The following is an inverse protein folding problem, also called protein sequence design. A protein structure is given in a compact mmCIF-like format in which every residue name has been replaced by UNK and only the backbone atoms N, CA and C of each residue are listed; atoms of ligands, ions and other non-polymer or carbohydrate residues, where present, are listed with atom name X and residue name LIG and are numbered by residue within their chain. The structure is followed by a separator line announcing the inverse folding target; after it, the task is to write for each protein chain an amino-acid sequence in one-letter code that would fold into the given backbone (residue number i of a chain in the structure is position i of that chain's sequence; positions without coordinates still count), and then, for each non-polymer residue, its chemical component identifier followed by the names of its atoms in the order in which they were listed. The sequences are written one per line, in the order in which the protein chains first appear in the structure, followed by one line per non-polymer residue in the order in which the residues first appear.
data_IF_830875237930
#
_entry.id   IF_830875237930
#
_cell.length_a   1.000
_cell.length_b   1.000
_cell.length_c   1.000
_cell.angle_alpha   90.00
_cell.angle_beta   90.00
_cell.angle_gamma   90.00
#
_symmetry.space_group_name_H-M   'P 1'
#
loop_
_entity.id
_entity.type
_entity.pdbx_description
1 polymer ?
#
# COMPACT_ATOMS: atom_id res chain seq x y z
N UNK A 1 14.04 4.61 -14.09
CA UNK A 1 14.74 3.76 -13.16
C UNK A 1 14.04 4.72 -11.84
N UNK A 2 13.35 5.76 -11.66
CA UNK A 2 13.01 6.61 -10.61
C UNK A 2 11.42 5.97 -10.06
N UNK A 3 10.41 5.16 -11.08
CA UNK A 3 9.32 4.43 -10.98
C UNK A 3 9.76 2.88 -9.85
N UNK A 4 10.69 2.59 -10.36
CA UNK A 4 11.04 1.35 -9.67
C UNK A 4 11.13 1.37 -8.05
N UNK A 5 11.96 2.37 -7.89
CA UNK A 5 12.57 2.92 -6.01
C UNK A 5 10.67 3.53 -5.97
N UNK A 6 10.29 3.73 -6.39
CA UNK A 6 8.94 4.96 -5.85
C UNK A 6 7.59 3.16 -5.13
N UNK A 7 7.73 2.01 -6.00
CA UNK A 7 6.65 0.78 -6.34
C UNK A 7 7.38 -0.20 -5.59
N UNK A 8 8.38 0.14 -5.32
CA UNK A 8 9.07 -1.00 -5.18
C UNK A 8 8.85 -1.67 -3.26
N UNK A 9 8.90 -0.28 -2.80
CA UNK A 9 8.26 -0.12 -1.09
C UNK A 9 6.67 -0.99 -0.63
N UNK A 10 5.79 -0.07 -1.67
CA UNK A 10 4.52 -0.85 -1.97
C UNK A 10 4.46 -2.13 -2.24
N UNK A 11 5.38 -2.22 -2.89
CA UNK A 11 5.59 -4.19 -3.40
C UNK A 11 5.89 -4.83 -2.76
N UNK A 12 6.91 -5.05 -1.71
CA UNK A 12 7.52 -5.21 -0.07
C UNK A 12 6.10 -5.95 0.64
N UNK A 13 5.68 -4.05 0.90
CA UNK A 13 4.45 -4.50 1.87
C UNK A 13 3.24 -5.21 1.78
N UNK A 14 3.13 -5.28 0.28
CA UNK A 14 1.83 -6.15 -0.64
C UNK A 14 2.37 -7.33 0.04
N UNK A 15 3.63 -7.78 -0.56
CA UNK A 15 4.25 -8.94 -0.40
C UNK A 15 3.98 -9.52 1.25
N UNK A 16 4.34 -9.15 2.37
CA UNK A 16 4.24 -9.20 3.37
C UNK A 16 3.15 -9.31 3.83
N UNK A 17 2.09 -8.49 3.33
CA UNK A 17 0.38 -8.56 3.63
C UNK A 17 0.09 -9.57 3.36
N UNK A 18 0.43 -10.66 2.23
CA UNK A 18 -0.50 -11.84 1.63
C UNK A 18 0.70 -12.58 2.38
N UNK A 19 1.90 -12.48 3.10
CA UNK A 19 2.40 -13.99 3.58
C UNK A 19 1.65 -13.90 5.08
N UNK A 20 1.33 -12.77 5.73
CA UNK A 20 1.19 -13.03 6.60
C UNK A 20 -0.46 -13.66 6.69
N UNK A 21 -1.33 -13.56 6.09
CA UNK A 21 -2.51 -14.02 5.49
C UNK A 21 -2.57 -15.42 5.07
N UNK A 22 -1.56 -15.65 4.82
CA UNK A 22 -0.78 -17.45 4.78
C UNK A 22 -0.57 -18.26 5.87
N UNK A 23 0.15 -16.93 6.58
CA UNK A 23 0.83 -17.58 8.30
C UNK A 23 -0.45 -17.96 9.10
N UNK A 24 -1.55 -17.10 9.10
CA UNK A 24 -2.67 -17.02 9.69
C UNK A 24 -3.50 -18.80 9.62
N UNK A 25 -3.55 -18.55 8.05
CA UNK A 25 -4.38 -19.79 7.42
C UNK A 25 -3.50 -21.02 7.98
N UNK A 26 -2.06 -21.09 8.20
CA UNK A 26 -1.19 -22.29 8.93
C UNK A 26 -1.64 -22.27 10.80
N UNK A 27 -2.94 -21.25 10.96
CA UNK A 27 -2.56 -21.71 12.36
C UNK A 27 -1.28 -20.85 13.25
N UNK A 28 -0.41 -19.81 12.63
CA UNK A 28 0.74 -19.37 13.28
C UNK A 28 0.63 -18.07 13.60
N UNK A 29 1.12 -17.20 14.56
CA UNK A 29 0.94 -16.08 14.81
C UNK A 29 1.50 -15.16 13.79
N UNK A 30 0.40 -14.11 12.97
CA UNK A 30 0.26 -13.22 12.02
C UNK A 30 -0.33 -11.82 12.20
N UNK A 31 0.16 -11.23 13.25
CA UNK A 31 -1.17 -10.49 13.44
C UNK A 31 0.28 -8.98 13.66
N UNK A 32 1.29 -9.40 14.34
CA UNK A 32 2.66 -8.27 14.17
C UNK A 32 2.42 -8.06 12.49
N UNK A 33 3.36 -9.12 11.37
CA UNK A 33 3.24 -8.73 10.54
C UNK A 33 2.37 -8.37 9.49
N UNK A 34 1.29 -8.55 9.80
CA UNK A 34 -0.20 -7.98 9.42
C UNK A 34 -0.61 -6.59 9.62
N UNK A 35 -0.35 -6.20 10.91
CA UNK A 35 -0.68 -4.97 11.47
C UNK A 35 0.16 -3.64 10.45
N UNK A 36 1.89 -4.19 10.62
CA UNK A 36 2.73 -3.36 10.12
C UNK A 36 2.67 -3.30 8.46
N UNK A 37 2.26 -4.56 7.79
CA UNK A 37 2.11 -4.40 6.51
C UNK A 37 1.02 -3.44 6.51
N UNK A 38 0.26 -3.74 7.07
CA UNK A 38 -0.86 -2.71 6.63
C UNK A 38 -1.05 -1.33 6.74
N UNK A 39 -0.55 -0.70 7.96
CA UNK A 39 0.12 0.69 8.60
C UNK A 39 1.28 0.84 7.47
N UNK A 40 1.83 0.45 7.01
CA UNK A 40 3.07 0.55 5.94
C UNK A 40 2.37 0.95 4.89
N UNK A 41 1.07 0.15 4.01
CA UNK A 41 0.41 0.71 3.13
C UNK A 41 -0.70 1.64 2.97
N UNK A 42 -1.20 1.86 4.20
CA UNK A 42 -1.67 3.43 4.24
C UNK A 42 -1.37 4.27 4.54
N UNK A 43 0.09 4.29 5.07
CA UNK A 43 1.09 5.46 5.24
C UNK A 43 1.46 5.84 4.06
N UNK A 44 2.36 4.77 3.47
CA UNK A 44 3.80 5.10 2.36
C UNK A 44 2.95 6.24 1.28
N UNK A 45 1.64 5.42 0.67
CA UNK A 45 0.85 6.45 -0.42
C UNK A 45 0.75 7.92 -0.50
N UNK A 46 0.25 8.63 0.90
CA UNK A 46 0.02 9.68 1.20
C UNK A 46 1.40 10.40 1.46
N UNK A 47 2.07 9.31 2.39
CA UNK A 47 3.50 10.39 2.31
C UNK A 47 4.09 10.08 0.90
N UNK A 48 4.38 9.58 0.27
CA UNK A 48 4.91 9.53 -1.31
C UNK A 48 4.02 10.43 -2.23
N UNK A 49 2.82 10.84 -1.94
CA UNK A 49 1.88 12.07 -2.89
C UNK A 49 2.37 13.40 -1.78
N UNK A 50 2.46 13.35 -0.94
CA UNK A 50 3.12 14.48 -0.07
C UNK A 50 4.31 15.20 -0.55
N UNK A 51 5.23 14.40 -0.66
CA UNK A 51 6.61 14.19 -1.00
C UNK A 51 6.58 14.91 -2.46
N UNK A 52 5.83 13.99 -3.70
CA UNK A 52 6.15 14.28 -4.89
C UNK A 52 4.82 15.81 -4.93
N UNK A 53 3.96 15.88 -4.30
CA UNK A 53 3.30 17.56 -4.47
C UNK A 53 4.02 17.92 -4.16
N UNK A 54 4.98 18.51 -3.07
CA UNK A 54 6.14 19.61 -2.77
C UNK A 54 6.74 19.67 -3.69
N UNK A 55 7.24 18.52 -4.94
CA UNK A 55 8.21 18.60 -5.17
C UNK A 55 7.72 19.30 -6.98
N UNK A 56 6.65 19.05 -6.81
CA UNK A 56 5.64 19.35 -8.30
C UNK A 56 5.31 20.52 -8.01
N UNK A 57 4.74 21.82 -6.76
CA UNK A 57 4.75 22.68 -6.70
C UNK A 57 5.75 23.68 -7.54
N UNK A 58 6.88 23.45 -7.74
CA UNK A 58 8.26 23.93 -8.96
C UNK A 58 7.47 24.00 -10.30
N UNK A 59 6.59 22.94 -10.68
CA UNK A 59 6.45 23.02 -12.42
C UNK A 59 4.75 22.20 -12.35
N UNK A 60 3.86 22.93 -12.49
CA UNK A 60 2.43 22.64 -12.90
C UNK A 60 2.08 21.63 -12.81
N UNK A 61 0.93 20.92 -11.99
CA UNK A 61 0.57 20.23 -11.66
C UNK A 61 0.47 18.82 -13.29
N UNK A 62 0.85 17.89 -13.03
CA UNK A 62 0.65 16.96 -14.13
C UNK A 62 -0.03 16.03 -14.34
N UNK A 63 -1.25 16.20 -15.00
CA UNK A 63 -2.33 15.12 -15.02
C UNK A 63 -1.65 13.46 -15.01
N UNK A 64 -0.52 13.53 -14.77
CA UNK A 64 0.57 12.24 -14.49
C UNK A 64 0.54 11.76 -12.66
N UNK A 65 0.25 13.05 -11.93
CA UNK A 65 -0.07 12.72 -10.75
C UNK A 65 -1.32 12.19 -10.42
N UNK A 66 -2.20 12.43 -11.02
CA UNK A 66 -3.69 11.75 -10.72
C UNK A 66 -3.73 10.15 -11.13
N UNK A 67 -3.47 9.64 -12.07
CA UNK A 67 -3.19 7.97 -12.09
C UNK A 67 -2.55 7.46 -11.48
N UNK A 68 -1.28 8.31 -10.92
CA UNK A 68 -0.84 7.37 -9.42
C UNK A 68 -1.95 7.43 -8.15
N UNK A 69 -2.28 8.67 -8.11
CA UNK A 69 -3.27 8.59 -6.92
C UNK A 69 -4.30 7.68 -7.02
N UNK A 70 -4.91 7.41 -8.38
CA UNK A 70 -5.63 6.64 -8.24
C UNK A 70 -5.04 5.12 -8.14
N UNK A 71 -3.88 4.80 -8.75
CA UNK A 71 -2.92 3.11 -8.94
C UNK A 71 -3.01 3.15 -6.91
N UNK A 72 -2.46 4.14 -6.14
CA UNK A 72 -2.62 4.35 -4.89
C UNK A 72 -3.97 3.96 -4.65
N UNK A 73 -4.96 4.42 -4.44
CA UNK A 73 -6.50 4.29 -3.67
C UNK A 73 -6.69 3.12 -4.51
N UNK A 74 -6.46 2.38 -5.25
CA UNK A 74 -6.95 1.09 -6.18
C UNK A 74 -5.98 0.15 -5.02
N UNK A 75 -4.91 -0.52 -4.44
CA UNK A 75 -3.67 -0.58 -3.96
C UNK A 75 -4.72 -1.00 -2.89
N UNK A 76 -5.36 0.51 -2.04
CA UNK A 76 -5.30 0.57 -0.20
C UNK A 76 -7.07 0.10 -0.66
N UNK A 77 -7.81 0.31 -1.25
CA UNK A 77 -9.14 -0.03 -1.68
C UNK A 77 -9.29 -1.76 -1.53
N UNK A 78 -8.23 -2.49 -2.66
CA UNK A 78 -8.30 -4.18 -1.99
C UNK A 78 -7.58 -4.32 -0.65
N UNK A 79 -6.70 -3.93 -0.47
CA UNK A 79 -6.06 -4.34 1.08
C UNK A 79 -7.38 -4.12 2.07
N UNK A 80 -8.31 -2.95 1.81
CA UNK A 80 -9.45 -3.11 2.55
C UNK A 80 -10.47 -4.02 2.36
N UNK A 81 -10.54 -4.43 1.03
CA UNK A 81 -11.43 -5.64 0.21
C UNK A 81 -11.12 -6.84 0.92
N UNK A 82 -9.38 -6.92 1.17
CA UNK A 82 -9.25 -8.25 1.53
C UNK A 82 -9.30 -8.21 3.33
N UNK A 83 -9.35 -7.26 4.03
CA UNK A 83 -9.50 -7.39 5.11
C UNK A 83 -10.98 -7.24 5.25
N UNK A 84 -11.65 -7.13 4.62
CA UNK A 84 -13.44 -7.06 4.94
C UNK A 84 -13.83 -8.41 4.47
N UNK A 85 -13.69 -9.17 3.64
CA UNK A 85 -13.70 -10.36 3.07
C UNK A 85 -12.80 -11.34 4.74
N UNK A 86 -11.96 -11.38 4.82
CA UNK A 86 -11.09 -11.72 6.25
C UNK A 86 -12.00 -11.56 7.26
N UNK A 87 -12.20 -10.20 7.58
CA UNK A 87 -13.46 -10.33 8.93
C UNK A 87 -14.67 -10.62 8.90
N UNK A 88 -15.07 -11.26 7.62
CA UNK A 88 -16.46 -12.19 7.50
C UNK A 88 -15.98 -13.44 7.69
N UNK A 89 -14.96 -13.92 7.63
CA UNK A 89 -14.81 -15.68 7.40
C UNK A 89 -14.52 -15.91 8.91
N UNK A 90 -13.97 -15.06 9.52
CA UNK A 90 -13.73 -15.32 11.02
C UNK A 90 -15.02 -15.31 12.32
#
# INVERSE_FOLDING_TARGET
MRKIIEVSPTFILFIILISSLIQRSAGKPWINPFAFSLLGLCIYPPVALVIESIRVKKHKLSSRSESRLIWYLAIISISFLSLTTYLMVV
#
